data_IF_970141395873
#
_entry.id   IF_970141395873
#
_cell.length_a   1.000
_cell.length_b   1.000
_cell.length_c   1.000
_cell.angle_alpha   90.00
_cell.angle_beta   90.00
_cell.angle_gamma   90.00
#
_symmetry.space_group_name_H-M   'P 1'
#
loop_
_entity.id
_entity.type
_entity.pdbx_description
1 polymer ?
#
# COMPACT_ATOMS: atom_id res chain seq x y z
N UNK A 1 0.08 0.53 -9.91
CA UNK A 1 1.01 0.35 -8.69
C UNK A 1 1.63 1.37 -7.55
N UNK A 2 1.81 1.79 -6.33
CA UNK A 2 2.57 2.64 -5.72
C UNK A 2 3.53 1.82 -5.10
N UNK A 3 4.49 2.80 -4.42
CA UNK A 3 5.61 2.58 -3.92
C UNK A 3 5.34 3.43 -2.37
N UNK A 4 5.25 3.33 -1.52
CA UNK A 4 5.02 3.93 -0.17
C UNK A 4 6.65 4.60 0.62
N UNK A 5 7.54 4.09 -0.39
CA UNK A 5 8.97 4.29 -0.01
C UNK A 5 9.15 3.54 1.28
N UNK A 6 8.83 3.17 2.31
CA UNK A 6 9.04 2.30 3.74
C UNK A 6 8.13 1.37 4.01
N UNK A 7 8.20 0.45 4.92
CA UNK A 7 7.33 -0.41 5.11
C UNK A 7 6.37 0.08 5.86
N UNK A 8 4.67 -0.24 5.85
CA UNK A 8 4.06 0.06 6.73
C UNK A 8 2.75 -0.89 7.45
N UNK A 9 2.36 -0.62 8.22
CA UNK A 9 0.96 -1.60 9.00
C UNK A 9 -0.01 -0.46 8.89
N UNK A 10 -0.43 -0.94 7.32
CA UNK A 10 -2.04 -0.54 6.28
C UNK A 10 -3.00 -1.07 7.36
N UNK A 11 -3.86 -0.07 7.51
CA UNK A 11 -5.55 -0.18 7.93
C UNK A 11 -6.62 -0.25 6.96
N UNK A 12 -6.13 0.34 5.75
CA UNK A 12 -7.30 1.19 5.26
C UNK A 12 -6.44 2.03 4.09
N UNK A 13 -7.34 2.50 3.04
CA UNK A 13 -7.13 3.58 2.26
C UNK A 13 -8.28 4.84 2.05
N UNK A 14 -8.14 5.87 1.60
CA UNK A 14 -9.37 6.29 1.72
C UNK A 14 -9.29 7.13 -0.23
N UNK A 15 -9.87 6.94 -0.88
CA UNK A 15 -10.41 7.02 -2.24
C UNK A 15 -11.14 8.43 -2.95
N UNK A 16 -9.92 8.96 -3.75
CA UNK A 16 -10.97 10.08 -4.64
C UNK A 16 -10.93 9.19 -5.61
N UNK A 17 -12.08 8.69 -6.19
CA UNK A 17 -12.65 7.80 -7.44
C UNK A 17 -12.86 9.16 -8.24
N UNK A 18 -12.55 8.73 -9.86
CA UNK A 18 -12.58 9.71 -10.76
C UNK A 18 -13.59 10.89 -10.74
N UNK A 19 -13.48 11.94 -10.64
CA UNK A 19 -14.77 12.75 -10.39
C UNK A 19 -15.06 13.67 -11.42
N UNK A 20 -15.35 13.06 -12.42
CA UNK A 20 -15.48 13.95 -14.28
C UNK A 20 -16.86 13.30 -14.46
N UNK A 21 -17.82 13.83 -15.56
CA UNK A 21 -18.75 13.43 -16.45
C UNK A 21 -18.24 11.84 -16.79
N UNK A 22 -17.34 11.47 -17.25
CA UNK A 22 -17.34 10.19 -17.69
C UNK A 22 -17.64 9.13 -17.24
N UNK A 23 -17.41 8.00 -16.87
CA UNK A 23 -17.91 6.85 -16.42
C UNK A 23 -16.49 6.10 -16.05
N UNK A 24 -15.54 6.81 -15.76
CA UNK A 24 -13.99 6.29 -15.66
C UNK A 24 -13.20 5.85 -14.19
N UNK A 25 -14.09 6.09 -13.15
CA UNK A 25 -13.63 5.66 -11.62
C UNK A 25 -13.43 3.78 -12.02
N UNK A 26 -12.44 3.61 -11.04
CA UNK A 26 -12.45 2.23 -10.73
C UNK A 26 -13.51 1.69 -10.35
N UNK A 27 -14.19 0.68 -10.51
CA UNK A 27 -15.29 -0.10 -9.58
C UNK A 27 -14.62 -1.24 -8.98
N UNK A 28 -14.33 -2.65 -9.63
CA UNK A 28 -14.15 -3.48 -9.40
C UNK A 28 -12.67 -3.99 -8.70
N UNK A 29 -11.69 -3.88 -8.31
CA UNK A 29 -10.67 -3.89 -8.00
C UNK A 29 -9.52 -5.10 -7.18
N UNK A 30 -8.66 -5.90 -7.73
CA UNK A 30 -8.15 -6.82 -6.56
C UNK A 30 -6.79 -5.87 -6.28
N UNK A 31 -6.91 -5.84 -4.72
CA UNK A 31 -5.95 -5.18 -3.97
C UNK A 31 -4.56 -6.03 -3.42
N UNK A 32 -3.33 -6.04 -4.21
CA UNK A 32 -2.40 -6.81 -3.55
C UNK A 32 -1.20 -5.77 -2.63
N UNK A 33 -0.55 -6.53 -1.68
CA UNK A 33 0.25 -5.89 -1.00
C UNK A 33 1.67 -6.53 -0.88
N UNK A 34 3.10 -5.91 -0.79
CA UNK A 34 4.17 -6.64 -0.65
C UNK A 34 4.87 -5.50 0.32
N UNK A 35 5.78 -6.28 1.00
CA UNK A 35 6.96 -5.65 1.49
C UNK A 35 8.02 -5.63 1.02
N UNK A 36 8.21 -6.51 0.17
CA UNK A 36 9.51 -6.77 -1.30
C UNK A 36 8.83 -7.28 -2.69
N UNK A 37 9.38 -6.57 -3.65
CA UNK A 37 9.01 -7.20 -4.88
C UNK A 37 10.43 -7.60 -5.82
N UNK A 38 10.25 -8.53 -6.39
CA UNK A 38 11.81 -9.05 -7.15
C UNK A 38 12.00 -8.26 -8.49
N UNK A 39 11.01 -7.70 -9.02
CA UNK A 39 11.28 -6.89 -10.06
C UNK A 39 11.45 -5.33 -9.59
N UNK A 40 12.24 -4.54 -10.57
CA UNK A 40 12.28 -2.99 -9.84
C UNK A 40 10.65 -2.24 -10.12
N UNK A 41 10.42 -1.26 -8.96
CA UNK A 41 9.15 -0.25 -9.25
C UNK A 41 9.43 0.27 -10.78
N UNK A 42 8.28 0.26 -11.44
CA UNK A 42 7.49 0.54 -12.79
C UNK A 42 7.70 -0.72 -13.89
N UNK A 43 8.72 -1.60 -13.32
CA UNK A 43 8.85 -2.76 -14.58
C UNK A 43 8.26 -4.00 -14.19
N UNK A 44 7.42 -3.97 -12.49
CA UNK A 44 6.76 -5.40 -11.93
C UNK A 44 5.28 -4.67 -12.24
N UNK A 45 4.77 -6.51 -12.63
CA UNK A 45 3.58 -6.95 -13.09
C UNK A 45 2.90 -6.91 -11.70
N UNK A 46 1.49 -7.32 -12.69
CA UNK A 46 0.49 -8.33 -11.28
C UNK A 46 1.03 -9.55 -11.16
N UNK A 47 2.23 -9.96 -11.83
CA UNK A 47 2.40 -11.78 -11.87
C UNK A 47 3.48 -11.92 -11.34
N UNK A 48 4.10 -10.83 -10.49
CA UNK A 48 5.86 -10.97 -9.63
C UNK A 48 5.14 -11.89 -8.67
N UNK A 49 6.12 -12.42 -7.72
CA UNK A 49 5.76 -13.41 -6.79
C UNK A 49 5.79 -13.18 -5.37
N UNK A 50 5.98 -12.12 -5.60
CA UNK A 50 6.23 -10.77 -3.84
C UNK A 50 5.38 -10.78 -3.78
N UNK A 51 3.75 -10.48 -4.29
CA UNK A 51 2.61 -10.01 -4.33
C UNK A 51 2.19 -11.20 -3.38
N UNK A 52 1.57 -10.82 -2.30
CA UNK A 52 0.72 -11.20 -1.27
C UNK A 52 -0.50 -11.73 -2.16
N UNK A 53 -1.61 -12.62 -1.15
CA UNK A 53 -2.95 -12.88 -1.37
C UNK A 53 -3.64 -11.34 -1.70
N UNK A 54 -4.20 -11.57 -2.89
CA UNK A 54 -5.47 -10.30 -3.20
C UNK A 54 -6.45 -10.09 -2.71
N UNK A 55 -6.50 -8.78 -1.74
CA UNK A 55 -8.29 -8.31 -1.25
C UNK A 55 -8.51 -7.95 -2.63
N UNK A 56 -10.16 -8.43 -2.77
CA UNK A 56 -10.89 -7.85 -3.72
C UNK A 56 -11.58 -6.82 -3.20
N UNK A 57 -12.39 -5.52 -3.90
CA UNK A 57 -13.14 -4.21 -3.09
C UNK A 57 -13.17 -3.79 -4.09
N UNK A 58 -14.92 -2.94 -3.89
CA UNK A 58 -16.00 -2.31 -5.33
C UNK A 58 -15.62 -0.62 -4.41
N UNK A 59 -15.32 -0.01 -5.37
CA UNK A 59 -14.78 1.32 -4.93
C UNK A 59 -16.21 1.83 -5.81
N UNK A 60 -16.67 2.67 -4.78
CA UNK A 60 -17.84 3.36 -5.20
C UNK A 60 -17.48 4.92 -6.19
N UNK A 61 -18.54 5.07 -7.38
CA UNK A 61 -18.48 6.16 -8.59
C UNK A 61 -18.59 7.17 -7.51
N UNK A 62 -17.46 8.08 -7.78
CA UNK A 62 -17.58 9.54 -7.30
C UNK A 62 -19.01 10.02 -7.88
N UNK A 63 -19.45 11.19 -7.37
CA UNK A 63 -20.86 12.02 -7.36
C UNK A 63 -20.59 12.62 -8.73
N UNK A 64 -20.02 13.29 -8.63
CA UNK A 64 -19.15 14.47 -10.33
C UNK A 64 -19.72 15.34 -9.57
N UNK A 65 -19.99 15.42 -8.38
CA UNK A 65 -19.95 17.07 -7.48
C UNK A 65 -18.53 17.66 -6.84
N UNK A 66 -18.57 19.00 -7.11
CA UNK A 66 -17.49 19.37 -6.59
C UNK A 66 -17.25 19.16 -4.71
N UNK A 67 -18.87 18.70 -4.43
CA UNK A 67 -18.56 18.58 -2.87
C UNK A 67 -18.02 16.77 -2.92
N UNK A 68 -17.57 16.24 -3.64
CA UNK A 68 -17.27 14.79 -3.19
C UNK A 68 -15.99 14.76 -2.54
N UNK A 69 -16.04 14.33 -1.33
CA UNK A 69 -15.25 14.45 -0.64
C UNK A 69 -14.08 12.80 -0.36
N UNK A 70 -14.56 11.88 -1.28
CA UNK A 70 -13.74 10.50 -1.31
C UNK A 70 -14.69 9.72 0.01
N UNK A 71 -14.18 8.53 -0.48
CA UNK A 71 -14.79 7.71 -0.16
C UNK A 71 -13.16 6.76 0.85
N UNK A 72 -13.95 5.95 2.90
CA UNK A 72 -12.73 5.38 2.68
C UNK A 72 -13.09 3.47 2.87
N UNK A 73 -11.77 2.91 2.66
CA UNK A 73 -12.19 1.39 2.35
C UNK A 73 -10.91 1.12 3.59
N UNK A 74 -11.55 -0.09 4.52
CA UNK A 74 -10.73 -0.35 5.75
C UNK A 74 -10.97 -2.08 5.16
N UNK A 75 -9.22 -2.50 5.46
CA UNK A 75 -8.87 -3.34 4.93
C UNK A 75 -9.29 -4.86 6.07
N UNK A 76 -9.90 -4.41 7.21
CA UNK A 76 -10.62 -5.32 8.47
C UNK A 76 -9.40 -5.84 8.83
N UNK A 77 -8.36 -6.17 8.74
CA UNK A 77 -7.17 -6.36 9.54
C UNK A 77 -5.66 -5.35 9.26
N UNK A 78 -4.94 -5.34 9.81
CA UNK A 78 -3.77 -4.63 9.62
C UNK A 78 -2.48 -5.23 8.68
N UNK A 79 -2.21 -4.93 7.51
CA UNK A 79 -1.36 -5.44 6.76
C UNK A 79 0.01 -4.75 6.51
N UNK A 80 1.08 -5.78 6.43
CA UNK A 80 2.29 -4.99 6.55
C UNK A 80 2.49 -5.13 5.12
N UNK A 81 3.04 -3.48 4.86
CA UNK A 81 3.15 -3.50 3.08
C UNK A 81 4.04 -2.47 2.42
N UNK A 82 5.11 -2.19 1.75
CA UNK A 82 5.69 -0.91 1.11
C UNK A 82 4.98 -1.07 -0.28
N UNK A 83 4.85 -1.86 -0.73
CA UNK A 83 4.32 -2.08 -2.30
C UNK A 83 2.71 -2.54 -2.26
N UNK A 84 1.79 -1.46 -3.06
CA UNK A 84 0.71 -1.98 -3.05
C UNK A 84 0.20 -1.84 -4.72
N UNK A 85 -0.70 -2.61 -5.23
CA UNK A 85 -0.85 -2.66 -6.49
C UNK A 85 -2.97 -2.99 -6.43
N UNK A 86 -2.74 -1.29 -7.34
CA UNK A 86 -4.45 -1.82 -7.90
C UNK A 86 -4.45 -2.46 -9.12
N UNK A 87 -4.95 -3.81 -8.92
CA UNK A 87 -5.51 -4.38 -10.59
C UNK A 87 -6.69 -4.44 -10.50
N UNK A 88 -7.34 -3.51 -11.45
CA UNK A 88 -8.24 -2.91 -12.13
C UNK A 88 -8.94 -4.19 -12.60
N UNK A 89 -10.02 -4.39 -12.14
CA UNK A 89 -10.96 -5.49 -13.59
C UNK A 89 -11.88 -4.71 -13.67
N UNK A 90 -12.83 -3.88 -13.24
CA UNK A 90 -14.23 -3.05 -14.22
C UNK A 90 -13.84 -1.71 -13.55
N UNK A 91 -14.58 -0.86 -14.75
CA UNK A 91 -14.92 0.34 -14.33
C UNK A 91 -16.62 0.60 -14.69
N UNK A 92 -17.00 1.78 -14.23
CA UNK A 92 -18.59 2.33 -14.46
C UNK A 92 -19.07 2.19 -15.77
N UNK A 93 -18.57 1.69 -16.79
CA UNK A 93 -18.95 1.72 -18.48
C UNK A 93 -18.31 2.66 -19.24
N UNK A 94 -16.89 2.49 -19.10
CA UNK A 94 -16.08 3.57 -19.79
C UNK A 94 -15.05 2.42 -20.72
N UNK A 95 -14.45 3.24 -21.71
CA UNK A 95 -13.34 2.38 -22.38
C UNK A 95 -11.59 2.75 -21.64
N UNK A 96 -11.89 4.03 -20.40
CA UNK A 96 -10.61 4.31 -19.93
C UNK A 96 -10.92 4.20 -18.23
N UNK A 97 -10.09 3.97 -17.39
CA UNK A 97 -9.90 3.69 -16.39
C UNK A 97 -9.23 5.06 -15.64
N UNK A 98 -9.81 5.94 -14.91
CA UNK A 98 -9.65 6.88 -13.81
C UNK A 98 -9.74 6.87 -12.68
N UNK A 99 -8.53 7.83 -11.65
CA UNK A 99 -8.80 7.66 -10.63
C UNK A 99 -7.90 9.30 -10.24
N UNK A 100 -8.47 10.07 -9.31
CA UNK A 100 -8.16 11.13 -8.91
C UNK A 100 -6.73 10.88 -8.07
N UNK A 101 -7.46 10.38 -6.63
CA UNK A 101 -6.42 10.27 -5.86
C UNK A 101 -6.76 9.45 -4.75
N UNK A 102 -5.43 8.17 -4.18
CA UNK A 102 -5.20 7.40 -3.08
C UNK A 102 -4.75 8.43 -2.02
N UNK A 103 -4.98 7.87 -1.19
CA UNK A 103 -4.54 7.86 0.35
C UNK A 103 -4.22 6.76 1.13
N UNK A 104 -3.10 6.12 1.31
CA UNK A 104 -2.87 4.94 2.43
C UNK A 104 -2.80 5.75 3.76
N UNK A 105 -3.58 4.52 4.62
CA UNK A 105 -3.71 4.82 6.59
C UNK A 105 -3.44 3.96 6.92
N UNK A 106 -2.12 3.72 7.54
CA UNK A 106 -1.92 3.57 8.61
C UNK A 106 -0.46 3.84 9.59
N UNK A 107 0.38 3.08 10.08
CA UNK A 107 1.39 3.84 10.84
C UNK A 107 3.10 2.71 10.17
N UNK A 108 3.94 3.61 10.16
CA UNK A 108 5.60 3.58 9.81
C UNK A 108 5.84 2.46 10.15
N UNK A 109 6.47 0.99 10.09
CA UNK A 109 7.02 0.14 10.42
C UNK A 109 8.06 0.77 10.91
N UNK A 110 8.75 0.47 12.23
CA UNK A 110 10.24 0.63 12.26
C UNK A 110 11.24 0.34 11.85
N UNK A 111 12.11 1.13 11.03
CA UNK A 111 13.63 0.33 10.74
C UNK A 111 14.34 -0.10 11.75
N UNK A 112 14.90 -1.28 11.73
CA UNK A 112 15.73 -1.88 13.23
C UNK A 112 16.52 -0.92 12.87
N UNK A 113 16.96 -0.04 14.55
CA UNK A 113 17.79 0.83 14.92
C UNK A 113 18.79 -0.16 14.69
N UNK A 114 19.74 0.73 13.68
CA UNK A 114 21.25 -0.77 13.76
C UNK A 114 22.14 -0.09 14.46
N UNK A 115 21.85 1.19 14.86
CA UNK A 115 22.53 1.65 16.73
C UNK A 115 22.50 0.95 17.66
N UNK A 116 20.75 0.47 18.02
CA UNK A 116 20.78 -0.31 18.81
C UNK A 116 21.34 -1.54 19.10
N UNK A 117 21.36 -2.19 17.80
CA UNK A 117 22.06 -3.43 17.52
C UNK A 117 23.72 -3.72 17.74
N UNK A 118 23.82 -2.46 17.57
CA UNK A 118 25.27 -2.28 17.49
C UNK A 118 25.98 -2.48 19.09
N UNK A 119 24.58 -1.65 19.42
CA UNK A 119 25.03 -0.77 21.13
C UNK A 119 24.93 -2.09 21.93
N UNK A 120 24.35 -3.07 21.83
CA UNK A 120 24.22 -4.34 22.42
C UNK A 120 25.36 -5.17 21.97
N UNK A 121 25.69 -5.38 20.89
CA UNK A 121 27.13 -6.22 20.31
C UNK A 121 27.83 -5.45 21.25
N UNK A 122 28.39 -4.64 21.51
CA UNK A 122 29.17 -3.56 22.11
C UNK A 122 29.45 -3.87 23.81
N UNK A 123 28.00 -3.71 24.21
CA UNK A 123 27.50 -3.74 25.76
C UNK A 123 27.71 -5.18 25.90
N UNK A 124 27.74 -6.42 25.15
CA UNK A 124 28.00 -7.76 25.55
C UNK A 124 29.45 -7.91 25.09
N UNK A 125 30.42 -7.53 24.17
CA UNK A 125 31.58 -8.08 23.95
C UNK A 125 32.63 -7.12 25.73
N UNK A 126 32.11 -6.09 25.71
CA UNK A 126 33.03 -5.36 26.88
C UNK A 126 32.44 -6.40 28.15
N UNK A 127 31.16 -6.94 28.39
CA UNK A 127 31.07 -7.57 29.47
C UNK A 127 31.90 -9.05 29.58
N UNK A 128 32.44 -9.06 28.29
CA UNK A 128 32.90 -10.84 28.21
C UNK A 128 34.61 -10.35 28.24
N UNK A 129 34.68 -9.14 27.86
CA UNK A 129 36.11 -9.00 28.00
C UNK A 129 36.84 -8.52 29.57
N UNK A 130 35.58 -8.29 30.15
CA UNK A 130 36.02 -8.04 31.84
C UNK A 130 35.48 -9.28 32.75
N UNK A 131 35.13 -10.12 31.83
CA UNK A 131 35.16 -11.72 33.05
C UNK A 131 36.81 -12.62 32.33
N UNK A 132 37.62 -11.83 31.68
CA UNK A 132 38.90 -12.27 32.03
C UNK A 132 40.11 -11.79 33.22
#
# INVERSE_FOLDING_TARGET
MFDLGQSYELDGMHIWNYNSPESRGIEDVNIKFATTLTGTFGSTDETDTGWGTATAETFTQASKLNTYTGETYSLGSTVTARYVLFDIQTNYGDSYVGLDEVRFTGTAVPEPSSFALLASCFGLTWIMVRRR
#
